data_IF_513296979657
#
_entry.id   IF_513296979657
#
_cell.length_a   1.000
_cell.length_b   1.000
_cell.length_c   1.000
_cell.angle_alpha   90.00
_cell.angle_beta   90.00
_cell.angle_gamma   90.00
#
_symmetry.space_group_name_H-M   'P 1'
#
loop_
_entity.id
_entity.type
_entity.pdbx_description
1 polymer ?
#
# COMPACT_ATOMS: atom_id res chain seq x y z
N UNK A 1 -15.35 9.29 15.13
CA UNK A 1 -14.99 8.66 14.00
C UNK A 1 -13.72 7.66 13.21
N UNK A 2 -14.30 7.21 12.64
CA UNK A 2 -13.32 5.88 12.49
C UNK A 2 -11.82 5.76 12.73
N UNK A 3 -10.99 4.73 13.02
CA UNK A 3 -9.65 4.91 13.40
C UNK A 3 -9.04 4.64 11.57
N UNK A 4 -8.20 5.91 11.05
CA UNK A 4 -7.68 5.64 10.37
C UNK A 4 -5.82 6.14 10.65
N UNK A 5 -5.45 5.64 12.23
CA UNK A 5 -4.06 6.70 12.39
C UNK A 5 -2.54 6.24 12.21
N UNK A 6 -3.12 4.63 11.06
CA UNK A 6 -1.77 3.84 11.52
C UNK A 6 -1.27 3.68 10.22
N UNK A 7 -2.25 4.33 9.01
CA UNK A 7 -2.01 4.26 8.03
C UNK A 7 -2.41 5.74 6.73
N UNK A 8 -1.63 6.76 7.22
CA UNK A 8 -1.54 7.70 6.86
C UNK A 8 -1.97 7.75 4.96
N UNK A 9 -2.68 8.46 4.46
CA UNK A 9 -3.16 8.79 3.14
C UNK A 9 -2.67 9.84 2.56
N UNK A 10 -1.21 10.23 2.18
CA UNK A 10 -0.48 10.75 1.38
C UNK A 10 -1.04 11.40 0.29
N UNK A 11 -0.82 12.76 0.09
CA UNK A 11 -0.93 12.92 -1.70
C UNK A 11 -0.39 12.16 -2.70
N UNK A 12 0.94 11.20 -2.14
CA UNK A 12 1.04 10.12 -3.08
C UNK A 12 0.33 9.17 -3.73
N UNK A 13 -0.39 8.82 -2.57
CA UNK A 13 -0.97 7.94 -2.50
C UNK A 13 -2.39 8.00 -3.25
N UNK A 14 -2.70 9.31 -2.97
CA UNK A 14 -4.01 9.97 -3.67
C UNK A 14 -3.57 9.88 -5.45
N UNK A 15 -2.22 10.49 -5.41
CA UNK A 15 -2.20 10.64 -6.65
C UNK A 15 -1.98 8.80 -7.55
N UNK A 16 -1.13 8.04 -6.39
CA UNK A 16 -1.67 6.77 -6.97
C UNK A 16 -2.94 6.06 -7.91
N UNK A 17 -3.94 6.62 -7.10
CA UNK A 17 -5.42 6.06 -6.63
C UNK A 17 -5.69 6.61 -8.01
N UNK A 18 -5.72 8.14 -8.06
CA UNK A 18 -6.06 8.56 -9.94
C UNK A 18 -5.58 7.74 -11.19
N UNK A 19 -4.24 7.58 -10.61
CA UNK A 19 -3.74 6.66 -11.84
C UNK A 19 -4.54 5.28 -12.45
N UNK A 20 -5.13 4.77 -11.65
CA UNK A 20 -5.24 3.44 -11.23
C UNK A 20 -7.07 3.18 -10.51
N UNK A 21 -7.60 3.73 -11.54
CA UNK A 21 -9.62 3.44 -10.95
C UNK A 21 -9.92 2.32 -10.97
N UNK A 22 -10.69 1.99 -10.15
CA UNK A 22 -11.23 0.40 -9.63
C UNK A 22 -9.87 -0.79 -9.13
N UNK A 23 -8.58 0.30 -9.03
CA UNK A 23 -7.80 -0.88 -8.37
C UNK A 23 -7.25 -0.56 -7.42
N UNK A 24 -6.04 -0.65 -7.21
CA UNK A 24 -5.78 -0.88 -5.18
C UNK A 24 -4.35 0.28 -5.54
N UNK A 25 -4.35 0.28 -4.14
CA UNK A 25 -3.33 1.41 -4.02
C UNK A 25 -2.19 0.67 -2.65
N UNK A 26 -0.69 0.28 -3.11
CA UNK A 26 0.05 -0.65 -2.06
C UNK A 26 0.83 -0.12 -1.33
N UNK A 27 0.48 -0.23 0.08
CA UNK A 27 1.84 0.48 1.16
C UNK A 27 2.27 -0.27 1.37
N UNK A 28 3.85 -0.30 1.08
CA UNK A 28 5.43 -1.00 0.93
C UNK A 28 6.09 -0.58 1.96
N UNK A 29 7.08 -1.23 3.07
CA UNK A 29 7.95 -1.10 3.91
C UNK A 29 9.62 -1.47 3.03
N UNK A 30 10.45 -0.71 3.38
CA UNK A 30 11.45 -0.68 2.79
C UNK A 30 11.77 0.02 0.97
N UNK A 31 12.74 -0.13 0.58
CA UNK A 31 13.05 0.82 -0.57
C UNK A 31 13.11 -0.31 -1.78
N UNK A 32 12.57 -0.13 -2.67
CA UNK A 32 12.47 -1.31 -4.29
C UNK A 32 12.11 -0.03 -5.31
N UNK A 33 13.07 -0.45 -6.18
CA UNK A 33 12.88 -0.08 -7.45
C UNK A 33 11.61 -0.10 -8.84
N UNK A 34 11.34 0.25 -9.08
CA UNK A 34 10.18 0.86 -10.37
C UNK A 34 9.73 -0.79 -10.64
N UNK A 35 10.80 -1.74 -10.93
CA UNK A 35 10.65 -2.99 -11.42
C UNK A 35 11.14 -3.69 -10.62
N UNK A 36 11.89 -3.71 -9.16
CA UNK A 36 12.16 -4.86 -8.33
C UNK A 36 11.20 -5.26 -7.84
N UNK A 37 11.49 -7.20 -8.06
CA UNK A 37 10.24 -7.57 -6.91
C UNK A 37 9.91 -7.34 -5.57
N UNK A 38 8.72 -6.94 -4.98
CA UNK A 38 8.93 -6.98 -3.84
C UNK A 38 8.19 -7.87 -2.91
N UNK A 39 8.65 -8.42 -2.18
CA UNK A 39 8.41 -9.44 -1.31
C UNK A 39 7.12 -9.32 -0.83
N UNK A 40 5.98 -10.25 -0.40
CA UNK A 40 4.43 -10.19 0.12
C UNK A 40 4.78 -9.33 1.81
N UNK A 41 5.99 -10.08 2.31
CA UNK A 41 6.22 -9.61 3.63
C UNK A 41 6.62 -8.59 3.88
N UNK A 42 6.64 -7.20 2.82
CA UNK A 42 7.15 -5.92 2.80
C UNK A 42 6.15 -5.13 2.35
N UNK A 43 4.83 -5.40 1.97
CA UNK A 43 3.75 -5.15 1.61
C UNK A 43 3.17 -5.08 3.21
N UNK A 44 2.81 -3.73 3.43
CA UNK A 44 1.88 -3.75 5.15
C UNK A 44 0.43 -4.13 4.58
N UNK A 45 0.07 -3.79 3.04
CA UNK A 45 -1.43 -3.93 3.04
C UNK A 45 -1.65 -2.82 1.43
N UNK A 46 -3.24 -2.87 1.09
CA UNK A 46 -3.41 -2.26 0.39
C UNK A 46 -4.66 -0.88 0.37
N UNK A 47 -4.69 -0.28 -0.18
CA UNK A 47 -6.28 1.17 0.02
C UNK A 47 -6.60 0.45 -1.23
N UNK A 48 -8.11 0.43 -0.94
CA UNK A 48 -9.18 0.25 -2.08
C UNK A 48 -9.53 1.56 -3.35
N UNK A 49 -9.38 0.85 -4.29
CA UNK A 49 -9.90 2.40 -5.40
C UNK A 49 -11.16 1.91 -5.81
N UNK A 50 -11.90 3.41 -5.82
CA UNK A 50 -12.77 3.38 -6.35
C UNK A 50 -12.97 3.60 -8.30
N UNK A 51 -13.76 3.66 -8.96
CA UNK A 51 -14.29 3.94 -10.35
C UNK A 51 -13.43 5.47 -10.66
N UNK A 52 -14.05 6.08 -9.33
CA UNK A 52 -12.95 7.67 -10.19
C UNK A 52 -12.18 7.90 -9.43
N UNK A 53 -11.07 6.35 -9.54
CA UNK A 53 -9.87 6.95 -8.52
C UNK A 53 -9.72 7.60 -7.07
N UNK A 54 -10.59 7.41 -6.73
CA UNK A 54 -10.55 7.83 -5.40
C UNK A 54 -10.60 6.86 -4.46
N UNK A 55 -9.90 7.06 -3.15
CA UNK A 55 -9.59 6.08 -2.04
C UNK A 55 -10.70 5.83 -1.43
N UNK A 56 -11.33 4.17 -1.43
CA UNK A 56 -12.63 4.48 -0.87
C UNK A 56 -12.97 4.58 0.91
N UNK A 57 -11.20 4.59 1.49
CA UNK A 57 -10.58 4.73 3.27
C UNK A 57 -10.88 3.15 3.78
N UNK A 58 -11.23 2.17 2.66
CA UNK A 58 -11.26 0.87 2.72
C UNK A 58 -9.49 0.50 3.05
N UNK A 59 -8.52 0.32 4.19
CA UNK A 59 -7.64 -0.33 4.28
C UNK A 59 -7.39 -1.77 4.17
N UNK A 60 -6.78 -2.55 3.53
CA UNK A 60 -6.91 -3.93 3.41
C UNK A 60 -5.28 -4.75 4.30
N UNK A 61 -4.99 -4.91 5.05
CA UNK A 61 -4.07 -5.03 5.67
C UNK A 61 -3.37 -6.75 5.13
N UNK A 62 -2.34 -6.66 4.57
CA UNK A 62 -1.58 -8.26 4.38
C UNK A 62 -1.69 -9.19 5.46
N UNK A 63 -1.53 -10.32 5.76
CA UNK A 63 -1.65 -11.06 6.79
C UNK A 63 -0.04 -11.67 7.00
N UNK A 64 0.32 -11.46 5.54
CA UNK A 64 1.80 -11.70 5.62
C UNK A 64 2.52 -10.90 5.57
N UNK A 65 2.32 -9.32 5.72
CA UNK A 65 3.43 -8.10 6.34
C UNK A 65 4.09 -8.74 7.62
N UNK A 66 5.63 -8.40 7.61
CA UNK A 66 6.57 -8.67 8.94
C UNK A 66 7.00 -7.65 9.10
N UNK A 67 7.22 -6.78 10.10
CA UNK A 67 7.69 -5.58 10.46
C UNK A 67 9.32 -5.68 10.75
N UNK A 68 10.28 -4.96 10.40
CA UNK A 68 11.76 -5.03 10.11
C UNK A 68 11.94 -6.27 9.40
N UNK A 69 11.06 -6.98 8.31
CA UNK A 69 11.55 -7.60 6.91
C UNK A 69 12.74 -6.50 6.46
N UNK A 70 14.45 -6.93 6.68
CA UNK A 70 15.11 -6.73 6.04
C UNK A 70 15.13 -7.61 4.67
N UNK A 71 15.35 -7.19 3.54
CA UNK A 71 15.99 -7.73 2.23
C UNK A 71 17.03 -8.97 3.27
N UNK A 72 17.15 -9.42 3.85
CA UNK A 72 18.29 -10.94 4.33
C UNK A 72 18.74 -11.84 3.14
N UNK A 73 20.00 -10.89 2.29
CA UNK A 73 20.24 -11.86 1.23
C UNK A 73 20.09 -13.60 1.43
N UNK A 74 19.33 -14.01 0.56
CA UNK A 74 19.65 -15.58 0.97
C UNK A 74 20.39 -16.14 -0.58
#
# INVERSE_FOLDING_TARGET
MTSNTEHEITPDVVHAARENPNGWVYKIEGEYGPTEYVPPEAVVGAWKVDANGDLTGEFMPNPKYQPGFSKVEK
#
